data_IF_023268443231
#
_entry.id   IF_023268443231
#
_cell.length_a   1.000
_cell.length_b   1.000
_cell.length_c   1.000
_cell.angle_alpha   90.00
_cell.angle_beta   90.00
_cell.angle_gamma   90.00
#
_symmetry.space_group_name_H-M   'P 1'
#
loop_
_entity.id
_entity.type
_entity.pdbx_description
1 polymer ?
#
# COMPACT_ATOMS: atom_id res chain seq x y z
N UNK A 1 -9.55 2.62 14.30
CA UNK A 1 -8.27 1.15 14.20
C UNK A 1 -8.51 1.05 12.21
N UNK A 2 -7.68 -0.25 12.24
CA UNK A 2 -6.67 -0.54 10.88
C UNK A 2 -7.25 -1.58 10.68
N UNK A 3 -7.44 -2.47 9.56
CA UNK A 3 -7.57 -3.71 8.63
C UNK A 3 -6.32 -3.50 7.45
N UNK A 4 -6.31 -4.67 7.50
CA UNK A 4 -5.28 -5.25 5.95
C UNK A 4 -5.80 -6.63 6.01
N UNK A 5 -5.55 -6.71 4.41
CA UNK A 5 -6.08 -7.81 3.76
C UNK A 5 -4.95 -7.85 2.62
N UNK A 6 -4.04 -9.26 2.25
CA UNK A 6 -2.85 -9.10 1.26
C UNK A 6 -3.04 -10.86 0.88
N UNK A 7 -3.56 -10.44 -0.56
CA UNK A 7 -3.66 -11.78 -1.53
C UNK A 7 -2.48 -11.51 -2.21
N UNK A 8 -1.61 -12.67 -2.41
CA UNK A 8 -0.06 -12.98 -3.20
C UNK A 8 -0.83 -14.86 -4.19
N UNK A 9 -0.58 -14.92 -5.36
CA UNK A 9 -0.64 -16.29 -5.66
C UNK A 9 0.78 -16.79 -6.36
N UNK A 10 1.23 -17.46 -6.08
CA UNK A 10 2.85 -17.91 -6.36
C UNK A 10 2.32 -18.44 -7.32
N UNK A 11 2.79 -18.57 -9.16
CA UNK A 11 2.78 -19.36 -10.31
C UNK A 11 3.92 -19.44 -10.55
N UNK A 12 4.32 -20.46 -10.74
CA UNK A 12 5.17 -21.29 -11.21
C UNK A 12 5.06 -21.96 -12.46
N UNK A 13 5.72 -21.54 -13.59
CA UNK A 13 5.13 -22.27 -15.35
C UNK A 13 6.81 -22.62 -15.42
N UNK A 14 7.82 -22.32 -15.62
CA UNK A 14 9.19 -23.12 -15.56
C UNK A 14 10.05 -23.76 -14.34
N UNK A 15 10.71 -24.75 -14.05
CA UNK A 15 12.00 -24.28 -12.58
C UNK A 15 12.15 -22.98 -12.35
N UNK A 16 12.36 -22.26 -13.45
CA UNK A 16 13.21 -21.05 -13.51
C UNK A 16 12.55 -19.75 -13.34
N UNK A 17 11.15 -19.88 -13.70
CA UNK A 17 10.48 -18.67 -13.89
C UNK A 17 9.20 -18.67 -12.90
N UNK A 18 8.80 -17.77 -11.74
CA UNK A 18 7.79 -17.44 -11.23
C UNK A 18 7.41 -16.52 -11.05
N UNK A 19 5.98 -15.95 -11.52
CA UNK A 19 4.80 -15.04 -11.90
C UNK A 19 4.04 -14.73 -10.33
N UNK A 20 3.92 -13.56 -9.36
CA UNK A 20 3.27 -13.51 -8.38
C UNK A 20 2.38 -12.14 -8.94
N UNK A 21 1.34 -12.44 -9.25
CA UNK A 21 0.33 -11.03 -9.04
C UNK A 21 0.11 -10.85 -7.54
N UNK A 22 -0.34 -9.99 -7.02
CA UNK A 22 -1.14 -9.70 -5.73
C UNK A 22 -2.03 -8.48 -5.25
N UNK A 23 -2.93 -8.35 -4.85
CA UNK A 23 -4.04 -7.29 -4.70
C UNK A 23 -3.77 -7.16 -2.96
N UNK A 24 -4.10 -6.38 -2.79
CA UNK A 24 -3.49 -5.73 -1.04
C UNK A 24 -5.06 -4.35 -0.35
N UNK A 25 -5.61 -4.57 -0.02
CA UNK A 25 -6.52 -3.86 0.26
C UNK A 25 -6.25 -3.38 1.64
N UNK A 26 -6.35 -2.26 2.28
CA UNK A 26 -6.06 -1.68 3.24
C UNK A 26 -7.26 -0.63 3.55
N UNK A 27 -7.64 -0.80 5.06
CA UNK A 27 -8.24 0.45 5.80
C UNK A 27 -8.51 0.65 7.24
N UNK A 28 -8.43 2.31 7.33
CA UNK A 28 -7.68 3.05 8.43
C UNK A 28 -9.02 3.69 9.00
N UNK A 29 -9.72 3.92 9.94
CA UNK A 29 -10.36 5.34 10.96
C UNK A 29 -9.41 6.24 11.39
N UNK A 30 -9.88 7.22 11.29
CA UNK A 30 -9.23 8.57 12.03
C UNK A 30 -8.58 8.46 13.37
N UNK A 31 -7.25 8.82 13.81
CA UNK A 31 -7.57 8.95 14.80
C UNK A 31 -7.79 9.97 15.51
N UNK A 32 -8.20 9.52 16.69
CA UNK A 32 -9.42 10.57 18.10
C UNK A 32 -8.94 11.93 17.94
N UNK A 33 -7.40 12.38 17.79
CA UNK A 33 -7.28 13.87 18.02
C UNK A 33 -6.64 13.95 16.50
N UNK A 34 -7.14 13.57 15.27
CA UNK A 34 -6.89 13.93 13.99
C UNK A 34 -8.04 15.27 13.96
N UNK A 35 -7.69 16.30 13.30
CA UNK A 35 -8.03 17.22 13.01
C UNK A 35 -7.74 17.56 11.46
N UNK A 36 -8.78 17.89 10.46
CA UNK A 36 -8.35 18.46 9.17
C UNK A 36 -7.67 20.05 9.15
N UNK A 37 -6.60 20.49 8.66
CA UNK A 37 -6.05 21.74 8.63
C UNK A 37 -7.27 22.94 8.27
N UNK A 38 -8.62 22.32 7.71
CA UNK A 38 -9.17 23.11 6.99
C UNK A 38 -10.23 23.49 7.85
N UNK A 39 -9.87 22.70 9.46
CA UNK A 39 -11.37 22.80 10.21
C UNK A 39 -10.52 23.59 11.81
N UNK A 40 -10.15 24.12 11.45
CA UNK A 40 -10.22 25.34 13.08
C UNK A 40 -10.87 25.71 14.16
N UNK A 41 -12.31 25.39 13.94
CA UNK A 41 -13.15 25.08 15.08
C UNK A 41 -13.24 24.03 15.85
N UNK A 42 -13.20 22.92 15.24
CA UNK A 42 -12.89 21.77 16.25
C UNK A 42 -11.56 21.10 16.36
N UNK A 43 -10.80 21.85 16.44
CA UNK A 43 -9.55 21.85 16.69
C UNK A 43 -9.35 21.82 18.63
N UNK A 44 -9.32 20.81 18.91
CA UNK A 44 -9.14 20.69 20.91
C UNK A 44 -7.48 20.84 21.23
N UNK A 45 -7.04 21.47 22.12
CA UNK A 45 -6.13 21.51 22.52
C UNK A 45 -4.80 20.31 22.40
N UNK A 46 -5.45 19.10 21.72
CA UNK A 46 -4.67 18.04 21.48
C UNK A 46 -5.27 17.50 20.54
N UNK A 47 -4.52 18.19 19.09
CA UNK A 47 -4.95 17.94 17.55
C UNK A 47 -3.88 18.05 16.96
N UNK A 48 -3.89 17.15 15.85
CA UNK A 48 -3.07 17.20 14.76
C UNK A 48 -3.76 16.99 13.18
N UNK A 49 -2.96 17.27 12.58
CA UNK A 49 -3.26 17.73 11.08
C UNK A 49 -2.87 16.55 10.16
N UNK A 50 -1.73 16.12 10.79
CA UNK A 50 -0.95 14.85 9.96
C UNK A 50 -1.94 13.86 9.38
N UNK A 51 -1.72 14.31 7.64
CA UNK A 51 -2.78 13.39 6.86
C UNK A 51 -3.04 12.01 7.00
N UNK A 52 -1.96 11.18 7.86
CA UNK A 52 -1.74 9.75 7.79
C UNK A 52 -2.57 9.30 8.63
N UNK A 53 -3.07 10.41 10.07
CA UNK A 53 -3.91 9.94 10.92
C UNK A 53 -5.11 9.98 10.57
N UNK A 54 -5.37 10.59 9.16
CA UNK A 54 -7.37 10.51 8.95
C UNK A 54 -7.65 9.61 8.69
N UNK A 55 -8.83 9.08 8.56
CA UNK A 55 -9.66 8.05 7.75
C UNK A 55 -9.13 7.81 6.12
N UNK A 56 -9.11 6.82 5.71
CA UNK A 56 -8.25 6.34 4.36
C UNK A 56 -8.83 4.38 4.15
N UNK A 57 -8.93 4.49 2.63
CA UNK A 57 -8.58 2.88 2.36
C UNK A 57 -7.77 3.59 1.13
N UNK A 58 -7.31 2.06 0.94
CA UNK A 58 -6.25 1.70 -0.37
C UNK A 58 -6.71 0.71 -0.78
N UNK A 59 -6.13 0.32 -2.21
CA UNK A 59 -5.86 -0.95 -2.98
C UNK A 59 -4.71 -0.65 -4.03
N UNK A 60 -4.06 -1.79 -3.88
CA UNK A 60 -2.60 -2.14 -3.97
C UNK A 60 -2.43 -3.01 -4.98
N UNK A 61 -2.36 -2.96 -6.35
CA UNK A 61 -2.36 -4.36 -7.46
C UNK A 61 -1.10 -4.47 -7.86
N UNK A 62 -0.45 -5.14 -8.11
CA UNK A 62 1.04 -5.94 -7.88
C UNK A 62 1.38 -6.84 -8.91
N UNK A 63 2.38 -7.03 -9.62
CA UNK A 63 3.06 -8.26 -10.08
C UNK A 63 4.34 -8.14 -10.13
N UNK A 64 4.97 -9.30 -9.68
CA UNK A 64 6.31 -9.80 -9.35
C UNK A 64 6.92 -10.70 -10.31
N UNK A 65 7.80 -10.42 -11.10
CA UNK A 65 8.37 -11.46 -11.72
C UNK A 65 10.12 -11.89 -11.19
N UNK A 66 10.18 -13.28 -11.32
CA UNK A 66 10.95 -14.29 -10.42
C UNK A 66 11.72 -14.78 -11.23
N UNK A 67 13.17 -14.59 -12.06
CA UNK A 67 13.67 -15.15 -13.35
C UNK A 67 15.04 -15.43 -12.66
N UNK A 68 14.63 -17.31 -12.69
CA UNK A 68 16.77 -17.54 -11.75
C UNK A 68 17.45 -18.22 -13.49
N UNK A 69 18.87 -17.79 -13.53
CA UNK A 69 19.54 -18.13 -14.39
C UNK A 69 20.84 -18.59 -13.83
N UNK A 70 20.67 -19.89 -13.61
CA UNK A 70 22.15 -20.47 -12.29
C UNK A 70 22.01 -19.90 -11.46
N UNK A 71 23.27 -19.37 -10.76
CA UNK A 71 23.14 -18.92 -9.25
C UNK A 71 23.09 -17.79 -9.29
N UNK A 72 21.95 -16.95 -10.14
CA UNK A 72 21.63 -15.57 -10.12
C UNK A 72 19.88 -15.74 -10.53
N UNK A 73 19.33 -14.96 -9.08
CA UNK A 73 17.78 -14.98 -9.53
C UNK A 73 17.39 -13.46 -10.14
N UNK A 74 16.96 -12.74 -11.12
CA UNK A 74 16.53 -11.62 -11.36
C UNK A 74 15.09 -11.26 -10.94
N UNK A 75 14.36 -10.60 -10.08
CA UNK A 75 13.39 -10.06 -9.90
C UNK A 75 12.92 -8.50 -10.30
N UNK A 76 12.10 -9.00 -11.44
CA UNK A 76 11.29 -7.45 -11.35
C UNK A 76 9.70 -7.43 -10.92
N UNK A 77 9.34 -6.05 -10.52
CA UNK A 77 8.35 -5.73 -9.95
C UNK A 77 7.21 -4.47 -10.37
N UNK A 78 6.17 -4.42 -10.37
CA UNK A 78 5.42 -3.30 -10.82
C UNK A 78 4.38 -3.51 -9.58
N UNK A 79 3.91 -2.30 -9.25
CA UNK A 79 2.81 -1.73 -8.21
C UNK A 79 2.28 -0.45 -8.74
N UNK A 80 0.75 -0.31 -8.77
CA UNK A 80 -0.08 0.54 -9.02
C UNK A 80 -0.85 0.48 -7.11
N UNK A 81 -0.37 1.29 -6.85
CA UNK A 81 -1.48 2.16 -5.64
C UNK A 81 -2.51 3.51 -5.28
N UNK A 82 -3.74 2.90 -5.25
CA UNK A 82 -4.55 3.75 -5.39
C UNK A 82 -5.18 3.92 -3.91
N UNK A 83 -4.89 5.17 -3.50
CA UNK A 83 -5.87 5.47 -1.83
C UNK A 83 -6.94 6.39 -2.41
N UNK A 84 -8.10 5.95 -1.18
CA UNK A 84 -9.15 6.98 -1.32
C UNK A 84 -9.90 6.98 0.19
N UNK A 85 -10.61 8.29 0.45
CA UNK A 85 -11.36 8.55 1.15
C UNK A 85 -13.02 7.70 1.71
N UNK A 86 -13.31 7.16 0.64
CA UNK A 86 -14.13 6.75 0.78
C UNK A 86 -14.35 4.85 0.35
N UNK A 87 -12.89 4.55 0.39
CA UNK A 87 -12.36 3.04 1.24
C UNK A 87 -12.06 3.16 2.68
N UNK A 88 -12.13 4.23 3.26
CA UNK A 88 -11.67 4.29 4.81
C UNK A 88 -12.92 3.82 5.59
N UNK A 89 -12.16 3.70 6.73
CA UNK A 89 -13.37 3.86 7.89
C UNK A 89 -14.07 4.84 8.43
N UNK A 90 -14.37 4.99 9.77
CA UNK A 90 -14.92 6.51 10.37
C UNK A 90 -14.28 7.51 10.65
N UNK A 91 -14.50 8.42 10.46
CA UNK A 91 -13.68 9.93 10.85
C UNK A 91 -13.40 11.21 10.09
N UNK A 92 -12.78 11.85 9.91
CA UNK A 92 -12.35 12.58 8.72
C UNK A 92 -11.56 12.51 8.15
N UNK A 93 -11.14 12.50 6.80
CA UNK A 93 -10.39 12.30 6.00
C UNK A 93 -9.47 13.41 5.52
N UNK A 94 -8.07 13.55 4.67
CA UNK A 94 -7.69 14.27 4.66
C UNK A 94 -7.03 14.24 2.64
N UNK A 95 -7.02 15.66 1.84
CA UNK A 95 -6.40 15.81 0.95
C UNK A 95 -5.11 15.40 0.95
N UNK A 96 -4.27 14.81 1.54
CA UNK A 96 -3.11 15.09 1.37
C UNK A 96 -2.81 13.03 0.91
N UNK A 97 -4.33 12.39 0.78
CA UNK A 97 -4.10 11.14 0.84
C UNK A 97 -3.16 10.70 -1.28
N UNK A 98 -2.25 9.79 -1.30
CA UNK A 98 -1.45 10.10 -2.78
C UNK A 98 -1.85 8.53 -3.57
N UNK A 99 -2.19 8.93 -4.46
CA UNK A 99 -1.52 7.32 -5.48
C UNK A 99 -0.43 7.18 -6.09
N UNK A 100 0.28 6.51 -6.09
CA UNK A 100 1.82 6.20 -6.64
C UNK A 100 1.72 4.49 -7.93
N UNK A 101 2.83 4.68 -8.56
CA UNK A 101 2.91 3.47 -9.08
C UNK A 101 4.60 3.18 -8.72
N UNK A 102 5.09 2.41 -8.59
CA UNK A 102 6.20 1.68 -8.08
C UNK A 102 6.95 1.08 -8.98
N UNK A 103 8.14 0.89 -9.70
CA UNK A 103 8.71 -0.17 -10.31
C UNK A 103 9.82 -0.56 -9.49
N UNK A 104 10.56 -1.84 -9.55
CA UNK A 104 11.40 -2.03 -8.58
C UNK A 104 11.86 -3.18 -9.72
N UNK A 105 13.58 -3.44 -9.68
CA UNK A 105 14.25 -4.34 -9.87
C UNK A 105 15.59 -4.80 -9.15
N UNK A 106 15.79 -6.15 -9.37
CA UNK A 106 16.83 -6.71 -8.02
C UNK A 106 17.45 -7.95 -8.45
N UNK A 107 18.65 -8.84 -8.06
CA UNK A 107 19.16 -9.53 -8.14
C UNK A 107 19.97 -10.03 -7.15
N UNK A 108 19.19 -11.33 -6.68
CA UNK A 108 19.63 -12.47 -5.54
C UNK A 108 20.97 -13.36 -6.31
N UNK A 109 21.95 -13.84 -5.57
CA UNK A 109 22.52 -14.70 -5.62
C UNK A 109 22.74 -16.05 -4.86
N UNK A 110 22.80 -16.95 -5.10
CA UNK A 110 23.42 -18.23 -4.19
C UNK A 110 24.39 -18.75 -4.08
N UNK A 111 25.39 -18.87 -3.00
CA UNK A 111 26.21 -19.49 -3.55
C UNK A 111 26.18 -21.14 -3.31
#
# INVERSE_FOLDING_TARGET
>A
SSHTLDLSLHKTFRRSITLVPSLRYYQQDAANFFTPASDFLQASDFNSADFRLSSYGALSAGLKLNARVGKYTFVLSGERYKADASLGGSGASSPGIIDFTRLSAGIDFTF
#
